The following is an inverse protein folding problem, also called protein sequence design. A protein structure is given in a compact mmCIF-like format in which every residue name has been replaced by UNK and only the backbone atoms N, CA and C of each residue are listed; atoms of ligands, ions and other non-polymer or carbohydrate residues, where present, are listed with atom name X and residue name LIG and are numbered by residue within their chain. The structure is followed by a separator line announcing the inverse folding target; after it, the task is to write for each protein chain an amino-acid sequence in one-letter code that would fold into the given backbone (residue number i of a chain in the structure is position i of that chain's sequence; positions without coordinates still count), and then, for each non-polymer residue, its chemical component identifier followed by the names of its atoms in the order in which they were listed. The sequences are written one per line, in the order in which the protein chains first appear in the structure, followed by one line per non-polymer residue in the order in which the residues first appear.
data_IF_979203159338
#
_entry.id   IF_979203159338
#
_cell.length_a   1.000
_cell.length_b   1.000
_cell.length_c   1.000
_cell.angle_alpha   90.00
_cell.angle_beta   90.00
_cell.angle_gamma   90.00
#
_symmetry.space_group_name_H-M   'P 1'
#
loop_
_entity.id
_entity.type
_entity.pdbx_description
1 polymer ?
#
# COMPACT_ATOMS: atom_id res chain seq x y z
N UNK A 1 -2.00 11.80 -28.41
CA UNK A 1 -0.26 11.99 -28.10
C UNK A 1 0.35 12.90 -29.88
N UNK A 2 1.47 13.36 -29.43
CA UNK A 2 2.46 13.32 -30.78
C UNK A 2 3.14 12.85 -31.24
N UNK A 3 3.28 12.17 -32.23
CA UNK A 3 4.68 11.11 -32.62
C UNK A 3 5.71 11.93 -32.84
N UNK A 4 6.99 11.36 -32.14
CA UNK A 4 8.35 11.87 -32.53
C UNK A 4 8.90 11.08 -33.53
N UNK A 5 9.57 12.01 -34.56
CA UNK A 5 10.82 11.21 -35.39
C UNK A 5 12.08 11.34 -35.25
N UNK A 6 12.44 10.28 -34.39
CA UNK A 6 13.88 10.35 -34.38
C UNK A 6 15.53 9.95 -35.41
N UNK A 7 16.60 10.79 -34.87
CA UNK A 7 17.37 10.66 -35.81
C UNK A 7 17.85 9.12 -36.33
N UNK A 8 18.38 8.91 -37.13
CA UNK A 8 18.46 7.34 -37.41
C UNK A 8 19.40 6.43 -36.17
N UNK A 9 19.90 7.31 -35.39
CA UNK A 9 21.20 6.78 -34.64
C UNK A 9 20.68 6.82 -33.14
N UNK A 10 19.61 7.21 -32.59
CA UNK A 10 18.54 7.54 -31.57
C UNK A 10 17.49 6.31 -31.37
N UNK A 11 17.20 5.50 -30.98
CA UNK A 11 16.54 4.32 -30.77
C UNK A 11 15.45 4.66 -29.86
N UNK A 12 15.56 5.52 -28.88
CA UNK A 12 14.28 5.61 -28.01
C UNK A 12 14.73 6.70 -27.43
N UNK A 13 13.56 7.81 -26.73
CA UNK A 13 13.64 8.45 -25.74
C UNK A 13 12.92 8.46 -25.08
N UNK A 14 12.90 8.58 -23.62
CA UNK A 14 11.98 8.44 -22.53
C UNK A 14 12.10 9.42 -21.46
N UNK A 15 11.38 9.46 -20.56
CA UNK A 15 11.29 10.96 -19.73
C UNK A 15 10.65 12.21 -19.68
N UNK A 16 10.86 12.22 -19.04
CA UNK A 16 10.46 14.33 -18.82
C UNK A 16 11.32 15.74 -19.10
N UNK A 17 10.65 16.41 -20.07
CA UNK A 17 11.69 17.56 -20.37
C UNK A 17 10.52 18.70 -19.98
N UNK A 18 10.69 19.62 -18.96
CA UNK A 18 9.75 20.84 -19.01
C UNK A 18 8.32 20.38 -18.25
N UNK A 19 7.51 20.69 -19.21
CA UNK A 19 6.18 20.27 -19.95
C UNK A 19 5.53 18.60 -21.08
N UNK A 20 6.71 18.40 -21.19
CA UNK A 20 6.39 17.69 -22.14
C UNK A 20 6.90 16.08 -21.65
N UNK A 21 6.40 14.92 -21.60
CA UNK A 21 6.43 13.76 -21.41
C UNK A 21 6.67 13.06 -22.77
N UNK A 22 7.93 12.28 -22.89
CA UNK A 22 7.83 11.54 -23.82
C UNK A 22 8.06 9.55 -23.25
N UNK A 23 7.48 9.05 -24.12
CA UNK A 23 7.11 7.34 -23.78
C UNK A 23 7.64 6.80 -25.22
N UNK A 24 8.04 5.54 -25.29
CA UNK A 24 8.67 4.70 -26.11
C UNK A 24 7.52 3.79 -25.65
N UNK A 25 6.46 3.51 -26.85
CA UNK A 25 5.63 2.12 -26.69
C UNK A 25 6.36 0.92 -27.36
N UNK A 26 5.82 -0.49 -27.14
CA UNK A 26 6.22 -1.74 -27.55
C UNK A 26 6.32 -1.53 -29.05
N UNK A 27 5.99 -0.72 -29.73
CA UNK A 27 5.82 -0.85 -31.53
C UNK A 27 7.48 -0.31 -31.91
N UNK A 28 8.55 0.62 -30.86
CA UNK A 28 9.40 1.08 -31.04
C UNK A 28 9.54 2.79 -31.36
N UNK A 29 8.00 3.04 -31.20
CA UNK A 29 8.00 4.76 -31.80
C UNK A 29 7.59 5.28 -30.30
N UNK A 30 8.55 6.31 -30.69
CA UNK A 30 8.38 7.26 -29.57
C UNK A 30 7.48 8.59 -29.37
N UNK A 31 6.15 8.36 -28.65
CA UNK A 31 5.69 9.90 -28.40
C UNK A 31 5.68 10.79 -27.46
N UNK A 32 5.25 12.25 -27.44
CA UNK A 32 5.77 13.00 -26.66
C UNK A 32 3.79 13.24 -26.39
N UNK A 33 3.22 14.19 -25.30
CA UNK A 33 2.50 14.65 -24.32
C UNK A 33 2.69 15.54 -23.75
N UNK A 34 1.52 16.46 -23.50
CA UNK A 34 1.80 17.70 -22.61
C UNK A 34 1.91 16.89 -21.19
N UNK A 35 2.58 17.31 -20.61
CA UNK A 35 2.80 16.50 -18.69
C UNK A 35 1.22 17.23 -18.02
N UNK A 36 0.33 16.13 -17.66
CA UNK A 36 -0.61 16.69 -16.83
C UNK A 36 -0.64 17.63 -15.71
N UNK A 37 -0.51 18.82 -15.33
CA UNK A 37 -0.71 19.57 -13.88
C UNK A 37 -1.66 19.15 -13.42
N UNK A 38 -1.09 17.89 -12.29
CA UNK A 38 -1.58 17.68 -11.17
C UNK A 38 -1.64 18.77 -9.53
N UNK A 39 -2.33 19.71 -10.01
CA UNK A 39 -2.63 20.18 -8.79
C UNK A 39 -4.05 19.74 -8.03
N UNK A 40 -3.93 18.42 -7.88
CA UNK A 40 -4.63 17.38 -7.51
C UNK A 40 -3.52 16.86 -6.19
N UNK A 41 -2.58 16.95 -6.29
CA UNK A 41 -1.06 16.36 -5.65
C UNK A 41 -1.46 17.34 -4.29
N UNK A 42 -1.59 19.02 -4.61
CA UNK A 42 -1.16 19.65 -3.60
C UNK A 42 -2.28 20.56 -2.86
N UNK A 43 -3.75 19.98 -3.70
CA UNK A 43 -4.78 21.22 -3.80
C UNK A 43 -5.70 20.15 -3.01
N UNK A 44 -5.83 18.76 -2.77
CA UNK A 44 -6.26 17.55 -2.85
C UNK A 44 -6.52 17.38 -1.15
N UNK A 45 -7.27 17.70 -0.62
CA UNK A 45 -7.95 17.37 0.66
C UNK A 45 -8.84 16.18 1.30
N UNK A 46 -7.74 15.31 1.86
CA UNK A 46 -8.87 14.22 2.09
C UNK A 46 -9.87 14.31 2.74
N UNK A 47 -11.30 13.23 2.17
CA UNK A 47 -12.37 13.16 2.64
C UNK A 47 -11.96 12.51 3.99
N UNK A 48 -13.40 12.71 5.23
CA UNK A 48 -13.12 11.87 6.62
C UNK A 48 -12.88 10.08 5.56
N UNK A 49 -13.74 10.26 4.93
CA UNK A 49 -13.87 8.34 4.97
C UNK A 49 -12.90 7.95 4.06
N UNK A 50 -11.81 9.14 3.24
CA UNK A 50 -10.59 8.69 3.37
C UNK A 50 -9.58 8.67 3.93
N UNK A 51 -9.62 9.82 4.98
CA UNK A 51 -8.64 9.69 5.88
C UNK A 51 -8.70 8.54 6.68
N UNK A 52 -10.19 7.72 6.81
CA UNK A 52 -10.15 6.64 7.94
C UNK A 52 -9.93 5.25 7.41
N UNK A 53 -9.65 5.56 5.87
CA UNK A 53 -9.41 3.83 5.12
C UNK A 53 -7.60 4.35 4.73
N UNK A 54 -7.55 5.45 4.62
CA UNK A 54 -5.78 5.17 4.89
C UNK A 54 -5.25 5.22 6.78
N UNK A 55 -5.73 5.07 7.02
CA UNK A 55 -5.75 4.93 8.73
C UNK A 55 -5.96 3.35 9.07
N UNK A 56 -6.65 3.34 8.39
CA UNK A 56 -7.30 1.38 8.47
C UNK A 56 -5.86 0.88 8.15
N UNK A 57 -5.96 0.98 6.89
CA UNK A 57 -4.26 0.63 5.83
C UNK A 57 -3.15 0.83 6.75
N UNK A 58 -2.63 1.54 6.71
CA UNK A 58 -1.11 2.17 7.69
C UNK A 58 -1.30 1.19 8.98
N UNK A 59 -2.27 1.14 9.20
CA UNK A 59 -2.15 0.29 11.15
C UNK A 59 -2.33 -0.99 10.48
N UNK A 60 -2.93 -1.57 9.81
CA UNK A 60 -3.47 -3.09 9.20
C UNK A 60 -2.16 -3.22 8.74
N UNK A 61 -1.16 -2.65 7.89
CA UNK A 61 -0.40 -3.16 7.41
C UNK A 61 1.04 -3.34 8.24
N UNK A 62 0.93 -2.16 9.18
CA UNK A 62 2.30 -1.95 9.73
C UNK A 62 2.23 -3.12 11.04
N UNK A 63 1.25 -3.60 11.38
CA UNK A 63 0.76 -4.85 12.11
C UNK A 63 1.06 -5.94 11.64
N UNK A 64 0.82 -6.34 10.66
CA UNK A 64 0.80 -7.63 9.73
C UNK A 64 2.10 -7.85 9.44
N UNK A 65 3.13 -6.54 9.24
CA UNK A 65 4.45 -6.63 8.83
C UNK A 65 5.54 -7.09 10.10
N UNK A 66 4.80 -6.56 10.97
CA UNK A 66 5.72 -6.60 12.56
C UNK A 66 5.63 -8.27 12.75
N UNK A 67 3.91 -8.83 12.42
CA UNK A 67 3.86 -10.10 12.95
C UNK A 67 4.38 -11.00 12.02
N UNK A 68 4.78 -10.74 11.07
CA UNK A 68 5.41 -11.41 9.82
C UNK A 68 6.98 -11.24 10.34
N UNK A 69 7.53 -10.80 10.58
CA UNK A 69 8.92 -10.89 11.32
C UNK A 69 9.34 -11.78 12.40
N UNK A 70 8.35 -11.67 13.17
CA UNK A 70 8.29 -12.33 14.47
C UNK A 70 8.44 -14.38 14.24
N UNK A 71 7.95 -14.91 12.64
CA UNK A 71 7.74 -15.75 12.17
C UNK A 71 9.16 -16.22 11.81
N UNK A 72 9.13 -17.60 11.67
CA UNK A 72 10.35 -18.24 10.53
C UNK A 72 10.55 -18.02 9.47
N UNK A 73 11.00 -18.17 8.43
CA UNK A 73 11.30 -18.50 7.10
C UNK A 73 10.95 -19.88 6.91
N UNK A 74 10.62 -20.57 7.97
CA UNK A 74 10.48 -22.16 7.78
C UNK A 74 9.25 -22.46 7.95
N UNK A 75 8.57 -21.53 8.68
CA UNK A 75 6.63 -21.69 8.72
C UNK A 75 6.08 -21.18 7.61
N UNK A 76 6.09 -21.09 6.57
CA UNK A 76 5.32 -20.46 5.96
C UNK A 76 3.85 -20.55 6.26
N UNK A 77 3.19 -21.31 6.56
CA UNK A 77 1.82 -21.20 7.05
C UNK A 77 1.44 -20.32 8.13
N UNK A 78 2.34 -19.90 9.31
CA UNK A 78 1.93 -19.34 9.87
C UNK A 78 2.37 -17.41 9.58
N UNK A 79 3.27 -17.53 8.37
CA UNK A 79 3.77 -16.05 7.85
C UNK A 79 3.20 -15.78 6.99
N UNK A 80 1.40 -16.74 6.19
CA UNK A 80 0.73 -16.19 5.23
C UNK A 80 0.16 -15.27 5.51
N UNK A 81 0.50 -14.10 4.77
CA UNK A 81 0.24 -12.68 4.93
C UNK A 81 -1.18 -12.15 4.65
N UNK A 82 -1.99 -13.43 4.12
CA UNK A 82 -3.63 -12.86 4.06
C UNK A 82 -3.92 -13.68 4.89
N UNK A 83 -3.88 -14.56 5.41
CA UNK A 83 -4.51 -15.02 7.00
C UNK A 83 -4.24 -13.94 7.73
N UNK A 84 -2.75 -13.82 7.89
CA UNK A 84 -2.47 -12.46 9.32
C UNK A 84 -3.32 -11.17 8.71
N UNK A 85 -3.90 -10.51 7.58
CA UNK A 85 -4.33 -9.63 7.20
C UNK A 85 -5.74 -9.86 7.62
N UNK A 86 -6.30 -10.72 7.84
CA UNK A 86 -7.71 -10.78 7.16
C UNK A 86 -7.90 -11.42 9.20
N UNK A 87 -7.37 -11.31 10.24
CA UNK A 87 -7.36 -11.43 11.53
C UNK A 87 -6.80 -10.11 12.20
N UNK A 88 -6.27 -9.10 12.03
CA UNK A 88 -5.55 -8.14 11.92
C UNK A 88 -6.81 -7.38 11.62
N UNK A 89 -6.87 -6.81 10.94
CA UNK A 89 -7.94 -6.08 10.00
C UNK A 89 -9.84 -6.41 11.11
N UNK A 90 -9.79 -7.98 11.07
CA UNK A 90 -10.92 -7.89 12.14
C UNK A 90 -10.61 -7.13 13.89
N UNK A 91 -9.50 -7.52 13.88
CA UNK A 91 -9.39 -6.82 15.30
C UNK A 91 -9.13 -5.08 15.04
N UNK A 92 -8.65 -4.59 14.02
CA UNK A 92 -9.04 -3.42 13.55
C UNK A 92 -10.18 -2.80 13.93
N UNK A 93 -11.06 -3.30 13.24
CA UNK A 93 -12.42 -3.04 13.35
C UNK A 93 -13.43 -3.23 14.71
N UNK A 94 -12.64 -4.02 15.13
CA UNK A 94 -13.42 -4.20 16.75
C UNK A 94 -12.50 -3.33 17.92
N UNK A 95 -11.30 -2.59 17.71
CA UNK A 95 -10.91 -1.35 18.58
C UNK A 95 -10.62 -0.21 17.98
N UNK A 96 -10.98 0.14 16.60
CA UNK A 96 -10.56 1.18 16.33
C UNK A 96 -11.42 2.45 16.53
N UNK A 97 -12.67 2.05 16.91
CA UNK A 97 -13.24 2.99 17.62
C UNK A 97 -13.36 3.57 18.85
N UNK A 98 -12.92 2.80 19.77
CA UNK A 98 -12.47 2.81 20.96
C UNK A 98 -10.58 3.87 21.57
N UNK A 99 -9.98 3.28 20.64
CA UNK A 99 -8.71 4.05 20.66
C UNK A 99 -8.58 4.84 19.35
N UNK A 100 -8.07 6.08 19.71
CA UNK A 100 -7.92 7.27 19.13
C UNK A 100 -6.51 7.49 18.87
N UNK A 101 -5.41 7.27 19.51
CA UNK A 101 -4.00 6.88 19.22
C UNK A 101 -3.73 5.99 18.15
N UNK A 102 -3.01 6.23 17.28
CA UNK A 102 -2.50 5.44 16.51
C UNK A 102 -1.66 3.93 17.16
N UNK A 103 -0.50 4.78 17.70
CA UNK A 103 0.54 4.14 18.56
C UNK A 103 -0.35 3.15 19.33
N UNK A 104 -1.14 3.62 20.39
CA UNK A 104 -2.15 2.60 21.81
C UNK A 104 -2.68 1.61 20.71
N UNK A 105 -3.53 2.14 19.43
CA UNK A 105 -4.50 0.79 18.62
C UNK A 105 -3.45 -0.20 17.94
N UNK A 106 -2.25 0.80 17.69
CA UNK A 106 -1.02 -0.85 16.88
C UNK A 106 -0.74 -1.94 18.23
N UNK A 107 -0.52 -1.46 19.62
CA UNK A 107 -0.04 -1.91 20.31
C UNK A 107 -1.65 -2.82 20.80
N UNK A 108 -2.14 -2.48 21.12
CA UNK A 108 -3.68 -2.92 21.12
C UNK A 108 -3.68 -4.24 20.15
N UNK A 109 -3.54 -3.96 19.37
CA UNK A 109 -4.08 -5.38 18.18
C UNK A 109 -2.93 -6.28 18.48
N UNK A 110 -1.49 -5.98 18.38
CA UNK A 110 -0.51 -6.74 18.43
C UNK A 110 -0.79 -7.45 19.97
N UNK A 111 -0.74 -6.95 20.76
CA UNK A 111 -1.27 -7.56 21.64
C UNK A 111 -2.23 -8.61 21.99
N UNK A 112 -3.04 -8.28 21.61
CA UNK A 112 -4.80 -9.29 21.40
C UNK A 112 -4.46 -10.05 20.57
N UNK A 113 -3.40 -9.81 18.96
CA UNK A 113 -2.79 -10.96 18.47
C UNK A 113 -2.19 -11.87 19.39
N UNK A 114 -1.34 -11.50 19.36
CA UNK A 114 -0.10 -12.56 20.09
C UNK A 114 -0.49 -13.45 21.25
N UNK A 115 -1.67 -12.30 22.21
CA UNK A 115 -2.34 -13.85 23.20
C UNK A 115 -3.31 -14.83 22.37
N UNK A 116 -4.13 -14.46 21.93
CA UNK A 116 -4.86 -14.74 20.95
C UNK A 116 -4.83 -15.56 19.85
N UNK A 117 -3.86 -15.30 19.45
CA UNK A 117 -3.33 -15.52 17.59
C UNK A 117 -2.55 -16.83 18.19
N UNK A 118 -1.53 -16.90 18.77
CA UNK A 118 -0.71 -17.83 19.49
C UNK A 118 -1.68 -18.97 19.88
N UNK A 119 -3.09 -18.94 20.30
CA UNK A 119 -4.09 -19.97 20.29
C UNK A 119 -4.41 -20.53 19.04
N UNK A 120 -3.45 -20.54 17.84
CA UNK A 120 -3.85 -21.02 17.07
C UNK A 120 -5.21 -19.83 16.15
N UNK A 121 -4.18 -19.01 15.43
CA UNK A 121 -5.50 -18.52 14.39
C UNK A 121 -6.51 -19.31 13.75
N UNK A 122 -6.76 -20.46 13.84
CA UNK A 122 -7.75 -21.17 13.06
C UNK A 122 -8.47 -21.43 14.41
N UNK A 123 -8.37 -21.59 15.66
CA UNK A 123 -9.11 -21.64 16.97
C UNK A 123 -9.94 -20.53 17.34
N UNK A 124 -9.15 -19.59 17.05
CA UNK A 124 -9.94 -17.98 17.30
C UNK A 124 -10.64 -17.29 16.27
N UNK A 125 -11.79 -17.93 16.44
CA UNK A 125 -12.98 -17.25 15.48
C UNK A 125 -12.71 -15.39 15.94
N UNK A 126 -11.68 -14.75 15.25
CA UNK A 126 -11.75 -13.78 15.23
C UNK A 126 -12.58 -12.99 14.96
#
# INVERSE_FOLDING_TARGET
MARVTLAPFIHSISGKVGNLEFRTLKSGRTVVRARRETDYQTEHIPSAKERAQRRRFGIVSSVVSEIQRGYSRVDEAARDRKRIWQKVSYLYGKYYESIEDDQALRAMILRVYNVGGEQAPDKTPI
#
